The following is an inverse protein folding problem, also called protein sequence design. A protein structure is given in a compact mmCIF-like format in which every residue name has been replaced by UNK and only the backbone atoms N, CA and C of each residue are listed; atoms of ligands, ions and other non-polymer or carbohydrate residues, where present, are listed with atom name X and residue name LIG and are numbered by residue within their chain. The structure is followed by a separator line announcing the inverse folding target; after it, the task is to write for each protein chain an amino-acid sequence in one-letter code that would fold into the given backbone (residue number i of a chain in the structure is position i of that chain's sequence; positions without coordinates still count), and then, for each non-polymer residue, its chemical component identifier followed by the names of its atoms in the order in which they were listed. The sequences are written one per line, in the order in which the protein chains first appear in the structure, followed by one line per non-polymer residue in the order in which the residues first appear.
data_IF_581606387644
#
_entry.id   IF_581606387644
#
_cell.length_a   1.000
_cell.length_b   1.000
_cell.length_c   1.000
_cell.angle_alpha   90.00
_cell.angle_beta   90.00
_cell.angle_gamma   90.00
#
_symmetry.space_group_name_H-M   'P 1'
#
loop_
_entity.id
_entity.type
_entity.pdbx_description
1 polymer ?
#
# COMPACT_ATOMS: atom_id res chain seq x y z
N UNK A 1 -1.39 36.03 13.22
CA UNK A 1 -2.78 35.77 13.79
C UNK A 1 -4.01 35.46 12.06
N UNK A 2 -4.17 34.48 11.71
CA UNK A 2 -4.89 33.40 12.49
C UNK A 2 -4.28 31.73 12.14
N UNK A 3 -3.87 31.00 13.38
CA UNK A 3 -4.16 29.50 12.71
C UNK A 3 -5.46 29.41 11.90
N UNK A 4 -5.83 28.51 11.16
CA UNK A 4 -6.47 26.98 11.86
C UNK A 4 -6.29 26.03 10.42
N UNK A 5 -5.46 25.25 10.52
CA UNK A 5 -5.77 23.81 9.77
C UNK A 5 -7.16 23.00 10.36
N UNK A 6 -8.05 23.18 9.30
CA UNK A 6 -9.44 22.42 9.93
C UNK A 6 -9.99 21.65 8.59
N UNK A 7 -9.69 20.61 8.72
CA UNK A 7 -9.51 19.62 7.43
C UNK A 7 -10.89 18.82 7.97
N UNK A 8 -11.84 19.65 8.39
CA UNK A 8 -13.16 18.54 8.95
C UNK A 8 -14.21 19.25 8.27
N UNK A 9 -14.80 19.04 6.88
CA UNK A 9 -15.66 19.50 6.57
C UNK A 9 -15.78 18.71 5.01
N UNK A 10 -15.92 17.98 4.90
CA UNK A 10 -16.62 16.95 3.09
C UNK A 10 -17.87 16.28 4.07
N UNK A 11 -19.21 17.02 4.82
CA UNK A 11 -20.28 16.36 4.20
C UNK A 11 -20.89 16.06 3.20
N UNK A 12 -20.05 15.86 2.24
CA UNK A 12 -20.29 15.61 0.81
C UNK A 12 -20.03 13.88 0.63
N UNK A 13 -21.33 13.20 0.07
CA UNK A 13 -21.34 12.00 0.24
C UNK A 13 -20.36 11.77 -0.69
N UNK A 14 -19.38 10.84 -1.17
CA UNK A 14 -18.33 10.36 -1.86
C UNK A 14 -19.49 10.08 -3.41
N UNK A 15 -20.35 9.43 -3.20
CA UNK A 15 -21.39 9.74 -4.81
C UNK A 15 -21.90 11.02 -5.17
N UNK A 16 -21.73 12.13 -4.37
CA UNK A 16 -21.76 13.52 -4.81
C UNK A 16 -20.40 13.69 -5.90
N UNK A 17 -19.35 14.12 -5.06
CA UNK A 17 -17.94 14.35 -5.49
C UNK A 17 -17.80 13.39 -7.32
N UNK A 18 -17.91 11.87 -7.34
CA UNK A 18 -17.84 11.25 -8.21
C UNK A 18 -18.34 11.40 -9.54
N UNK A 19 -19.78 11.80 -9.27
CA UNK A 19 -21.17 12.27 -10.54
C UNK A 19 -20.56 13.41 -11.12
N UNK A 20 -19.69 14.50 -10.51
CA UNK A 20 -19.47 15.50 -11.33
C UNK A 20 -18.23 15.57 -11.86
N UNK A 21 -17.95 14.52 -11.77
CA UNK A 21 -16.48 14.16 -12.33
C UNK A 21 -16.72 13.49 -13.75
N UNK A 22 -17.76 12.70 -13.66
CA UNK A 22 -18.40 12.52 -14.83
C UNK A 22 -17.58 10.82 -15.02
N UNK A 23 -17.68 9.97 -13.99
CA UNK A 23 -17.03 8.95 -14.03
C UNK A 23 -18.36 7.64 -14.19
N UNK A 24 -18.98 6.80 -15.27
CA UNK A 24 -19.48 6.01 -14.97
C UNK A 24 -19.49 4.65 -13.40
N UNK A 25 -20.24 5.21 -13.11
CA UNK A 25 -20.31 3.54 -11.65
C UNK A 25 -21.17 2.50 -12.09
N UNK A 26 -20.68 2.04 -13.62
CA UNK A 26 -21.24 1.50 -13.98
C UNK A 26 -20.77 -0.13 -13.50
N UNK A 27 -19.93 -0.27 -12.93
CA UNK A 27 -19.88 -2.06 -12.50
C UNK A 27 -19.92 -2.27 -11.06
N UNK A 28 -20.33 -3.37 -10.84
CA UNK A 28 -21.01 -3.90 -9.46
C UNK A 28 -19.80 -4.41 -8.85
N UNK A 29 -18.53 -4.29 -9.63
CA UNK A 29 -16.80 -4.85 -8.84
C UNK A 29 -16.55 -3.35 -8.03
N UNK A 30 -16.77 -1.99 -8.31
CA UNK A 30 -16.64 -1.07 -7.55
C UNK A 30 -17.31 -1.38 -6.34
N UNK A 31 -18.42 -1.59 -6.41
CA UNK A 31 -19.09 -1.24 -5.01
C UNK A 31 -18.90 -1.46 -3.88
N UNK A 32 -18.53 -3.00 -3.93
CA UNK A 32 -18.32 -4.18 -3.04
C UNK A 32 -17.17 -3.80 -2.65
N UNK A 33 -15.78 -2.99 -3.11
CA UNK A 33 -14.77 -2.85 -3.11
C UNK A 33 -14.38 -1.77 -2.28
N UNK A 34 -15.56 -0.70 -2.15
CA UNK A 34 -15.81 0.50 -1.62
C UNK A 34 -16.33 0.07 -0.21
N UNK A 35 -17.07 -0.47 -0.44
CA UNK A 35 -17.70 -1.00 1.78
C UNK A 35 -16.59 -1.29 2.26
N UNK A 36 -15.53 -2.39 1.86
CA UNK A 36 -14.06 -2.88 2.06
C UNK A 36 -13.46 -1.53 2.65
N UNK A 37 -13.09 -0.77 2.03
CA UNK A 37 -12.39 0.56 2.03
C UNK A 37 -12.53 1.02 3.14
N UNK A 38 -14.05 1.48 3.57
CA UNK A 38 -14.13 2.62 5.03
C UNK A 38 -14.03 1.44 6.03
N UNK A 39 -13.86 0.37 6.14
CA UNK A 39 -13.81 -0.48 7.18
C UNK A 39 -11.95 -0.87 7.35
N UNK A 40 -11.31 -0.50 6.49
CA UNK A 40 -10.00 -0.74 6.38
C UNK A 40 -8.86 0.35 7.06
N UNK A 41 -9.71 1.75 6.49
CA UNK A 41 -9.48 3.31 6.61
C UNK A 41 -9.33 3.20 8.23
N UNK A 42 -10.08 2.80 8.86
CA UNK A 42 -9.87 3.13 10.99
C UNK A 42 -8.89 2.48 11.04
N UNK A 43 -8.45 0.83 10.66
CA UNK A 43 -7.52 0.13 10.98
C UNK A 43 -5.92 1.05 10.46
N UNK A 44 -6.20 1.85 9.16
CA UNK A 44 -4.70 1.86 8.86
C UNK A 44 -4.69 3.58 9.80
N UNK A 45 -5.79 4.46 9.71
CA UNK A 45 -5.34 5.57 11.02
C UNK A 45 -5.35 5.22 12.64
N UNK A 46 -5.48 4.34 13.03
CA UNK A 46 -5.40 3.35 14.32
C UNK A 46 -3.23 2.95 13.71
N UNK A 47 -3.12 2.82 13.19
CA UNK A 47 -1.50 2.35 12.71
C UNK A 47 -0.86 3.27 12.61
N UNK A 48 -1.38 4.57 11.79
CA UNK A 48 -0.56 6.00 11.35
C UNK A 48 -0.86 6.81 13.12
N UNK A 49 -1.65 6.64 13.94
CA UNK A 49 -1.35 7.61 14.57
C UNK A 49 -0.51 6.68 16.00
N UNK A 50 -0.30 5.57 15.88
CA UNK A 50 0.76 4.97 16.45
C UNK A 50 1.93 4.94 15.88
N UNK A 51 2.20 4.81 14.86
CA UNK A 51 3.62 5.51 14.36
C UNK A 51 3.89 6.93 15.05
N UNK A 52 3.28 7.49 14.65
CA UNK A 52 3.39 9.20 15.23
C UNK A 52 3.68 9.14 16.08
N UNK A 53 3.03 8.47 17.58
CA UNK A 53 3.61 9.10 18.64
C UNK A 53 4.46 8.27 18.98
N UNK A 54 4.87 7.33 18.55
CA UNK A 54 5.96 6.32 18.76
C UNK A 54 7.54 6.85 17.75
N UNK A 55 7.57 7.76 16.93
CA UNK A 55 8.65 8.27 16.10
C UNK A 55 9.41 9.26 16.80
N UNK A 56 8.93 9.85 17.93
CA UNK A 56 9.86 10.38 18.20
C UNK A 56 10.45 9.93 19.59
N UNK A 57 10.25 9.10 20.16
CA UNK A 57 10.77 8.19 21.34
C UNK A 57 11.85 7.09 20.49
N UNK A 58 12.01 6.96 19.36
CA UNK A 58 12.73 5.74 19.20
C UNK A 58 13.54 6.44 18.33
N UNK A 59 14.88 6.04 18.82
CA UNK A 59 16.85 6.04 17.74
C UNK A 59 15.89 6.24 16.09
N UNK A 60 16.81 7.18 15.19
CA UNK A 60 16.25 7.20 14.24
C UNK A 60 16.98 5.80 13.26
N UNK A 61 18.42 5.69 14.33
CA UNK A 61 19.49 4.88 13.38
C UNK A 61 19.19 3.72 13.55
N UNK A 62 18.21 3.32 14.56
CA UNK A 62 17.42 1.71 14.78
C UNK A 62 16.83 1.52 13.77
N UNK A 63 16.92 -0.07 13.54
CA UNK A 63 16.22 -1.13 12.54
C UNK A 63 14.44 -0.55 12.76
N UNK A 64 14.27 -0.27 13.72
CA UNK A 64 12.71 0.25 13.93
C UNK A 64 12.78 1.74 13.70
N UNK A 65 13.35 2.79 13.94
CA UNK A 65 13.36 3.71 13.35
C UNK A 65 13.51 4.26 12.01
N UNK A 66 14.70 3.27 11.47
CA UNK A 66 14.36 3.09 10.00
C UNK A 66 13.13 2.60 9.56
N UNK A 67 12.60 1.13 9.98
CA UNK A 67 11.29 0.77 9.43
C UNK A 67 10.13 1.91 9.51
N UNK A 68 10.15 2.60 10.37
CA UNK A 68 8.85 3.80 10.85
C UNK A 68 9.09 5.00 9.60
N UNK A 69 10.29 5.37 9.57
CA UNK A 69 10.67 6.25 8.49
C UNK A 69 10.08 5.97 7.37
N UNK A 70 10.70 4.35 7.00
CA UNK A 70 10.41 4.11 5.67
C UNK A 70 8.65 4.13 5.76
N UNK A 71 8.11 3.41 6.19
CA UNK A 71 6.76 3.55 6.78
C UNK A 71 5.73 4.78 6.48
N UNK A 72 6.08 5.84 7.30
CA UNK A 72 5.58 6.95 7.06
C UNK A 72 5.98 7.95 5.92
N UNK A 73 7.26 7.90 5.10
CA UNK A 73 7.50 8.63 3.56
C UNK A 73 6.63 7.72 2.70
N UNK A 74 6.08 6.56 2.70
CA UNK A 74 4.98 5.85 1.55
C UNK A 74 4.03 5.66 2.18
N UNK A 75 3.03 6.39 3.10
CA UNK A 75 1.93 6.07 3.92
C UNK A 75 0.60 6.89 2.85
N UNK A 76 0.92 7.77 1.79
CA UNK A 76 0.10 8.47 1.00
C UNK A 76 0.21 6.97 -0.39
N UNK A 77 0.77 6.58 -0.63
CA UNK A 77 0.18 5.33 -1.73
C UNK A 77 0.60 3.93 -0.97
N UNK A 78 0.31 3.57 0.30
CA UNK A 78 0.25 2.90 1.16
C UNK A 78 -1.80 3.15 1.46
N UNK A 79 -1.98 4.32 1.08
CA UNK A 79 -3.63 4.34 1.33
C UNK A 79 -3.94 4.52 -0.50
N UNK A 80 -3.36 4.53 -1.62
CA UNK A 80 -3.78 4.53 -2.58
C UNK A 80 -4.57 3.59 -3.18
N UNK A 81 -4.79 2.64 -2.58
CA UNK A 81 -5.49 1.34 -2.38
C UNK A 81 -7.40 1.32 -2.05
N UNK A 82 -7.00 2.29 -1.04
CA UNK A 82 -8.80 2.62 -0.40
C UNK A 82 -9.34 3.74 -1.62
N UNK A 83 -8.56 4.22 -2.24
CA UNK A 83 -9.08 5.62 -3.22
C UNK A 83 -8.76 4.24 -4.83
N UNK A 84 -8.41 3.62 -5.12
CA UNK A 84 -8.32 3.12 -6.47
C UNK A 84 -8.78 1.66 -5.45
N UNK A 85 -9.80 1.16 -5.97
CA UNK A 85 -10.47 -0.35 -5.49
C UNK A 85 -9.99 -0.98 -6.57
N UNK A 86 -9.46 -0.86 -7.92
CA UNK A 86 -8.41 -1.79 -8.70
C UNK A 86 -7.21 -2.48 -8.28
N UNK A 87 -6.45 -1.51 -7.29
CA UNK A 87 -5.34 -1.91 -6.65
C UNK A 87 -5.52 -2.99 -5.92
N UNK A 88 -4.59 -3.93 -5.56
CA UNK A 88 -4.53 -4.23 -4.51
C UNK A 88 -3.29 -4.13 -3.20
N UNK A 89 -3.57 -4.63 -2.16
CA UNK A 89 -3.12 -4.24 -0.99
C UNK A 89 -1.55 -4.25 -1.02
N UNK A 90 -1.34 -6.40 -0.72
CA UNK A 90 -0.15 -6.59 -1.43
C UNK A 90 0.22 -7.33 -3.05
N UNK A 91 1.45 -7.39 -3.14
CA UNK A 91 2.14 -7.46 -4.00
C UNK A 91 2.28 -9.04 -4.64
N UNK A 92 1.38 -9.92 -3.71
CA UNK A 92 2.17 -11.41 -3.82
C UNK A 92 1.44 -11.73 -4.75
N UNK A 93 0.87 -11.37 -5.65
CA UNK A 93 0.39 -11.40 -7.23
C UNK A 93 1.51 -11.46 -8.24
N UNK A 94 2.31 -10.60 -7.90
CA UNK A 94 3.85 -10.03 -8.80
C UNK A 94 4.66 -11.18 -8.12
N UNK A 95 4.85 -10.95 -7.19
CA UNK A 95 5.37 -11.81 -6.34
C UNK A 95 5.70 -13.41 -6.90
N UNK A 96 4.05 -14.01 -6.92
CA UNK A 96 3.91 -15.58 -7.26
C UNK A 96 4.64 -15.35 -8.39
N UNK A 97 4.84 -14.89 -9.58
CA UNK A 97 4.51 -14.44 -10.82
C UNK A 97 6.07 -14.55 -11.05
N UNK A 98 7.33 -13.36 -10.18
CA UNK A 98 8.53 -13.19 -10.21
C UNK A 98 9.51 -14.48 -9.72
N UNK A 99 8.81 -15.35 -8.92
CA UNK A 99 9.19 -16.49 -8.11
C UNK A 99 9.49 -17.45 -8.88
N UNK A 100 8.81 -18.23 -10.05
CA UNK A 100 9.88 -18.89 -10.91
C UNK A 100 11.10 -18.53 -11.29
N UNK A 101 11.30 -17.37 -11.86
CA UNK A 101 12.19 -16.67 -13.23
C UNK A 101 13.29 -16.03 -12.04
N UNK A 102 12.81 -16.45 -10.52
CA UNK A 102 14.32 -16.44 -9.59
C UNK A 102 14.80 -17.83 -9.02
N UNK A 103 14.07 -18.38 -9.10
CA UNK A 103 14.19 -19.93 -9.06
C UNK A 103 15.15 -20.44 -10.19
N UNK A 104 14.52 -20.08 -11.01
CA UNK A 104 15.03 -20.79 -12.72
C UNK A 104 16.54 -19.60 -12.78
N UNK A 105 16.87 -19.11 -12.90
CA UNK A 105 18.49 -18.03 -12.66
C UNK A 105 18.96 -18.58 -11.54
N UNK A 106 18.87 -19.58 -10.81
CA UNK A 106 19.26 -20.08 -9.86
C UNK A 106 19.89 -21.54 -10.29
N UNK A 107 18.61 -22.12 -10.71
CA UNK A 107 19.11 -23.65 -11.16
C UNK A 107 19.71 -23.33 -12.73
N UNK A 108 19.19 -22.36 -13.44
CA UNK A 108 20.51 -22.32 -14.94
C UNK A 108 21.63 -21.90 -14.95
N UNK A 109 22.15 -21.77 -13.85
CA UNK A 109 23.78 -21.14 -13.34
C UNK A 109 24.76 -22.25 -13.83
N UNK A 110 24.24 -23.94 -14.41
CA UNK A 110 24.63 -24.67 -14.74
C UNK A 110 24.46 -25.18 -16.30
N UNK A 111 23.24 -25.39 -16.80
CA UNK A 111 22.95 -25.47 -18.07
C UNK A 111 23.55 -24.80 -19.11
N UNK A 112 24.90 -25.73 -19.26
CA UNK A 112 25.38 -25.91 -20.87
C UNK A 112 26.96 -26.08 -20.25
N UNK A 113 26.85 -26.51 -18.89
CA UNK A 113 28.49 -26.71 -18.92
C UNK A 113 28.69 -28.37 -17.12
N UNK A 114 28.74 -29.07 -18.16
CA UNK A 114 28.97 -30.36 -17.45
C UNK A 114 29.64 -30.24 -16.30
N UNK A 115 30.75 -29.78 -16.89
CA UNK A 115 32.10 -29.58 -16.02
C UNK A 115 31.91 -28.79 -14.42
N UNK A 116 30.57 -28.08 -14.57
CA UNK A 116 30.75 -27.20 -13.35
C UNK A 116 29.45 -27.81 -12.60
N UNK A 117 28.58 -28.53 -13.09
CA UNK A 117 27.56 -29.15 -12.26
C UNK A 117 28.05 -30.52 -11.04
N UNK A 118 29.30 -30.71 -11.28
CA UNK A 118 30.40 -31.68 -10.53
C UNK A 118 30.55 -31.25 -9.41
N UNK A 119 29.75 -31.58 -7.71
CA UNK A 119 29.99 -30.84 -6.90
C UNK A 119 31.24 -31.50 -6.11
#
# INVERSE_FOLDING_TARGET
MESQTNPIKLNISWTQLMCMQGIKLSSIRYRKRHIIGDKYLSVMNTIKEFLDKNVESILPASAIGKAFGYAIKRWDKLLAYTVHGEVEIDNNLIENTIRPLALGRKNYLFAGSEEFAQR
#
